data_IF_890936792430
#
_entry.id   IF_890936792430
#
_cell.length_a   1.000
_cell.length_b   1.000
_cell.length_c   1.000
_cell.angle_alpha   90.00
_cell.angle_beta   90.00
_cell.angle_gamma   90.00
#
_symmetry.space_group_name_H-M   'P 1'
#
loop_
_entity.id
_entity.type
_entity.pdbx_description
1 polymer ?
#
# COMPACT_ATOMS: atom_id res chain seq x y z
N UNK A 1 3.84 20.82 -0.89
CA UNK A 1 4.31 19.61 -0.92
C UNK A 1 2.98 18.78 -0.55
N UNK A 2 2.88 17.23 -1.33
CA UNK A 2 1.76 16.90 -1.31
C UNK A 2 2.07 15.96 -0.24
N UNK A 3 0.52 15.57 0.27
CA UNK A 3 0.29 14.48 1.10
C UNK A 3 1.09 13.38 1.20
N UNK A 4 1.53 12.92 2.19
CA UNK A 4 3.05 11.31 2.10
C UNK A 4 1.89 10.25 1.76
N UNK A 5 1.61 9.78 0.73
CA UNK A 5 1.17 8.33 0.18
C UNK A 5 1.84 7.28 0.93
N UNK A 6 1.07 5.98 1.54
CA UNK A 6 1.43 5.28 2.71
C UNK A 6 2.28 4.08 1.53
N UNK A 7 1.07 3.89 0.44
CA UNK A 7 1.39 2.68 -0.61
C UNK A 7 1.60 3.58 -1.79
N UNK A 8 2.88 4.64 -2.07
CA UNK A 8 2.80 5.73 -3.03
C UNK A 8 2.62 5.12 -4.75
N UNK A 9 2.72 3.42 -4.77
CA UNK A 9 2.39 3.26 -6.14
C UNK A 9 3.40 3.89 -7.38
N UNK A 10 3.16 3.59 -8.65
CA UNK A 10 2.37 1.93 -8.98
C UNK A 10 3.89 1.12 -8.69
N UNK A 11 3.89 0.17 -7.89
CA UNK A 11 4.61 -0.87 -7.45
C UNK A 11 4.25 -2.30 -8.71
N UNK A 12 5.36 -3.39 -9.12
CA UNK A 12 5.55 -4.18 -10.09
C UNK A 12 6.06 -4.92 -9.49
N UNK A 13 5.47 -6.27 -9.66
CA UNK A 13 5.91 -7.11 -9.78
C UNK A 13 7.06 -7.91 -10.78
N UNK A 14 7.96 -8.59 -10.24
CA UNK A 14 8.97 -9.37 -11.35
C UNK A 14 8.98 -10.70 -11.17
N UNK A 15 9.61 -11.80 -12.25
CA UNK A 15 9.60 -13.06 -12.04
C UNK A 15 10.46 -13.67 -11.37
N UNK A 16 11.69 -12.86 -10.67
CA UNK A 16 12.26 -13.28 -8.98
C UNK A 16 10.95 -12.96 -7.82
N UNK A 17 10.37 -12.23 -7.76
CA UNK A 17 9.31 -12.24 -6.56
C UNK A 17 9.99 -11.07 -6.15
N UNK A 18 10.30 -10.08 -6.75
CA UNK A 18 10.55 -8.86 -6.70
C UNK A 18 9.56 -7.80 -6.52
N UNK A 19 9.50 -6.84 -5.99
CA UNK A 19 8.69 -5.70 -5.98
C UNK A 19 8.85 -4.13 -5.70
N UNK A 20 8.66 -3.47 -6.61
CA UNK A 20 8.65 -2.22 -6.68
C UNK A 20 8.71 -1.46 -7.70
N UNK A 21 9.26 0.12 -7.57
CA UNK A 21 9.18 0.85 -8.59
C UNK A 21 9.91 0.02 -9.96
N UNK A 22 9.03 0.54 -11.46
CA UNK A 22 9.87 0.72 -12.78
C UNK A 22 10.78 1.78 -12.85
N UNK A 23 12.24 1.17 -13.22
CA UNK A 23 12.95 2.30 -13.63
C UNK A 23 12.97 3.05 -14.88
N UNK A 24 12.87 4.57 -15.31
CA UNK A 24 12.89 5.30 -16.21
C UNK A 24 14.09 6.01 -16.65
N UNK A 25 15.20 5.37 -15.64
CA UNK A 25 16.74 6.12 -15.86
C UNK A 25 16.89 5.88 -17.13
N UNK A 26 18.28 6.55 -17.65
CA UNK A 26 18.29 6.48 -19.41
C UNK A 26 19.73 5.52 -19.35
N UNK A 27 20.09 4.01 -18.49
CA UNK A 27 20.97 3.30 -18.75
C UNK A 27 20.59 2.33 -18.57
N UNK A 28 21.03 1.41 -18.17
CA UNK A 28 20.93 -0.18 -18.47
C UNK A 28 19.74 -0.74 -17.57
N UNK A 29 19.22 -0.10 -16.50
CA UNK A 29 18.06 -0.08 -15.67
C UNK A 29 16.80 0.22 -16.30
N UNK A 30 16.90 1.23 -17.35
CA UNK A 30 15.24 1.01 -17.81
C UNK A 30 14.83 -0.20 -18.30
N UNK A 31 13.21 0.04 -17.52
CA UNK A 31 11.96 -1.16 -17.65
C UNK A 31 12.73 -1.94 -16.45
N UNK A 32 13.74 -1.91 -16.20
CA UNK A 32 14.23 -2.78 -14.63
C UNK A 32 12.98 -2.78 -13.81
N UNK A 33 12.84 -3.71 -12.43
CA UNK A 33 12.06 -3.33 -11.18
C UNK A 33 13.26 -2.43 -10.43
N UNK A 34 12.99 -2.04 -10.03
CA UNK A 34 13.89 -1.02 -8.73
C UNK A 34 13.10 -2.04 -7.24
N UNK A 35 13.73 -2.96 -6.71
CA UNK A 35 13.79 -3.90 -6.08
C UNK A 35 13.30 -3.17 -3.99
N UNK A 36 12.15 -3.10 -4.26
CA UNK A 36 11.83 -2.21 -2.44
C UNK A 36 11.99 -3.68 -1.81
N UNK A 37 10.86 -4.34 -2.08
CA UNK A 37 11.14 -5.91 -1.15
C UNK A 37 11.40 -7.15 -2.19
N UNK A 38 11.64 -8.04 -1.41
CA UNK A 38 11.76 -9.61 -2.29
C UNK A 38 10.59 -10.34 -1.57
N UNK A 39 10.21 -11.43 -2.09
CA UNK A 39 9.37 -12.15 -1.76
C UNK A 39 9.86 -13.55 -1.70
N UNK A 40 10.08 -14.26 -0.99
CA UNK A 40 10.38 -16.04 -0.83
C UNK A 40 9.17 -16.89 -0.19
N UNK A 41 9.34 -17.97 -0.78
CA UNK A 41 8.60 -19.01 -0.05
C UNK A 41 7.44 -19.48 -1.26
N UNK A 42 6.82 -20.58 -1.22
CA UNK A 42 6.08 -21.50 -2.05
C UNK A 42 5.32 -20.61 -3.38
N UNK A 43 4.62 -19.53 -2.62
CA UNK A 43 3.39 -18.73 -3.05
C UNK A 43 4.04 -17.02 -3.48
N UNK A 44 5.88 -17.37 -3.20
CA UNK A 44 6.23 -15.99 -3.69
C UNK A 44 5.91 -15.03 -5.09
N UNK A 45 5.46 -15.92 -6.05
CA UNK A 45 4.94 -15.02 -7.60
C UNK A 45 3.50 -14.40 -7.06
N UNK A 46 2.51 -15.20 -6.34
CA UNK A 46 1.38 -14.54 -6.14
C UNK A 46 1.14 -13.56 -4.86
N UNK A 47 2.22 -13.75 -3.92
CA UNK A 47 2.53 -12.75 -2.75
C UNK A 47 2.87 -11.41 -3.15
N UNK A 48 4.01 -11.44 -4.16
CA UNK A 48 4.79 -10.13 -4.68
C UNK A 48 3.74 -9.55 -5.83
N UNK A 49 2.76 -10.35 -6.29
CA UNK A 49 1.15 -9.63 -7.28
C UNK A 49 0.66 -9.37 -6.12
N UNK A 50 0.09 -9.43 -4.54
CA UNK A 50 -0.91 -9.26 -3.81
C UNK A 50 0.31 -7.69 -3.06
N UNK A 51 1.40 -7.52 -2.89
CA UNK A 51 2.48 -6.42 -2.75
C UNK A 51 2.01 -5.88 -3.84
N UNK A 52 2.27 -6.06 -5.07
CA UNK A 52 2.30 -4.81 -6.17
C UNK A 52 1.15 -4.38 -6.36
N UNK A 53 0.05 -5.18 -5.91
CA UNK A 53 -1.23 -4.37 -5.74
C UNK A 53 -2.07 -3.56 -4.63
N UNK A 54 -0.65 -3.31 -3.92
CA UNK A 54 -1.18 -2.65 -2.57
C UNK A 54 -2.08 -1.63 -2.32
N UNK A 55 -1.30 -0.54 -3.22
CA UNK A 55 -1.79 0.76 -3.59
C UNK A 55 -3.36 0.93 -4.36
N UNK A 56 -3.46 0.01 -5.15
CA UNK A 56 -5.02 -0.18 -5.65
C UNK A 56 -6.04 -0.69 -4.66
N UNK A 57 -5.59 -1.86 -3.82
CA UNK A 57 -6.09 -2.32 -3.01
C UNK A 57 -6.75 -1.36 -1.84
N UNK A 58 -4.97 -0.19 -1.19
CA UNK A 58 -5.66 0.44 -0.20
C UNK A 58 -7.16 1.57 -0.48
N UNK A 59 -6.47 2.00 -1.85
CA UNK A 59 -8.00 3.13 -2.46
C UNK A 59 -8.77 2.27 -2.76
N UNK A 60 -9.40 1.27 -2.83
CA UNK A 60 -10.49 0.69 -3.46
C UNK A 60 -11.48 -0.03 -1.55
N UNK A 61 -10.44 -0.31 -0.67
CA UNK A 61 -11.03 -0.65 0.46
C UNK A 61 -11.19 1.30 1.06
N UNK A 62 -10.84 1.72 1.01
CA UNK A 62 -11.13 3.20 1.54
C UNK A 62 -12.45 3.93 0.82
N UNK A 63 -12.74 3.12 -0.08
CA UNK A 63 -13.59 4.14 -1.42
C UNK A 63 -15.05 3.15 -0.27
N UNK A 64 -14.76 2.03 -0.49
CA UNK A 64 -15.93 0.31 -0.20
C UNK A 64 -16.19 1.13 1.28
N UNK A 65 -15.71 1.21 2.38
CA UNK A 65 -15.46 1.57 3.70
C UNK A 65 -16.56 2.97 3.75
N UNK A 66 -16.09 4.15 3.11
CA UNK A 66 -16.52 5.56 2.93
C UNK A 66 -18.15 5.51 2.48
N UNK A 67 -18.47 4.59 1.72
CA UNK A 67 -19.85 4.51 1.11
C UNK A 67 -20.03 3.35 1.61
N UNK A 68 -20.12 2.32 2.11
CA UNK A 68 -21.01 1.93 3.17
C UNK A 68 -21.29 2.48 4.08
N UNK A 69 -20.45 3.77 5.01
CA UNK A 69 -20.46 4.80 6.18
C UNK A 69 -21.27 5.44 5.84
N UNK A 70 -21.32 5.88 4.20
CA UNK A 70 -22.53 6.97 4.03
C UNK A 70 -23.82 6.41 3.81
N UNK A 71 -23.88 5.14 3.27
CA UNK A 71 -25.20 4.51 3.03
C UNK A 71 -25.85 4.12 4.09
N UNK A 72 -25.53 3.48 4.82
CA UNK A 72 -26.15 2.77 5.94
C UNK A 72 -24.97 2.78 7.71
N UNK A 73 -25.48 4.08 7.88
CA UNK A 73 -24.67 4.38 9.13
C UNK A 73 -25.18 3.90 10.29
N UNK A 74 -26.14 2.71 10.33
CA UNK A 74 -26.09 1.98 11.51
C UNK A 74 -25.30 0.67 11.43
N UNK A 75 -24.64 0.58 10.47
CA UNK A 75 -23.55 -0.27 9.95
C UNK A 75 -22.16 0.24 10.77
N UNK A 76 -21.75 0.95 10.95
CA UNK A 76 -20.31 1.45 11.20
C UNK A 76 -19.83 0.65 12.02
N UNK A 77 -20.80 -0.22 13.18
CA UNK A 77 -19.97 -0.91 14.01
C UNK A 77 -19.83 -2.21 13.30
N UNK A 78 -20.59 -2.64 12.52
CA UNK A 78 -20.12 -3.61 12.05
C UNK A 78 -18.49 -4.83 12.00
N UNK A 79 -18.15 -5.61 12.23
CA UNK A 79 -16.63 -6.13 12.86
C UNK A 79 -16.15 -6.16 11.54
N UNK A 80 -16.81 -6.60 10.22
CA UNK A 80 -15.87 -6.29 9.01
C UNK A 80 -15.48 -4.89 8.76
N UNK A 81 -16.10 -4.14 9.19
CA UNK A 81 -16.14 -2.16 8.41
C UNK A 81 -14.93 -2.28 9.87
N UNK A 82 -14.64 -2.11 11.11
CA UNK A 82 -14.16 -1.87 12.00
C UNK A 82 -13.06 -2.22 11.78
N UNK A 83 -12.52 -3.78 11.30
CA UNK A 83 -11.66 -4.38 10.83
C UNK A 83 -10.85 -3.74 9.17
N UNK A 84 -11.66 -3.02 8.60
CA UNK A 84 -11.34 -1.91 7.35
C UNK A 84 -10.33 -1.53 7.67
N UNK A 85 -11.15 -0.62 8.25
CA UNK A 85 -10.62 0.96 8.92
C UNK A 85 -9.38 0.50 9.84
N UNK A 86 -9.37 -0.59 10.73
CA UNK A 86 -8.13 -1.13 11.30
C UNK A 86 -6.72 -1.55 10.58
N UNK A 87 -7.30 -1.63 8.89
CA UNK A 87 -6.24 -2.22 8.02
C UNK A 87 -5.85 -1.12 7.21
N UNK A 88 -6.68 0.08 6.79
CA UNK A 88 -6.33 1.29 6.54
C UNK A 88 -5.29 2.02 7.37
N UNK A 89 -5.54 2.09 8.46
CA UNK A 89 -4.52 2.67 9.56
C UNK A 89 -3.64 2.22 9.82
N UNK A 90 -3.79 0.86 10.02
CA UNK A 90 -1.74 0.15 9.80
C UNK A 90 -1.58 -0.23 8.33
N UNK A 91 -1.89 0.79 7.41
CA UNK A 91 -1.14 1.15 6.06
C UNK A 91 -0.80 2.74 6.48
N UNK A 92 -1.83 3.26 6.92
CA UNK A 92 -1.84 4.64 7.15
C UNK A 92 -1.32 4.93 8.79
N UNK A 93 -0.08 4.35 8.88
CA UNK A 93 0.37 4.75 10.64
C UNK A 93 -0.61 6.60 10.56
N UNK A 94 -0.17 6.63 11.81
CA UNK A 94 -0.94 7.95 12.49
C UNK A 94 0.44 9.29 12.03
N UNK A 95 0.03 10.48 11.71
CA UNK A 95 0.99 11.45 11.25
C UNK A 95 1.60 12.32 12.68
N UNK A 96 1.61 12.10 13.76
CA UNK A 96 2.07 12.48 15.32
C UNK A 96 3.42 11.53 15.20
N UNK A 97 3.26 10.20 14.50
CA UNK A 97 4.58 9.23 14.45
C UNK A 97 5.42 9.89 13.36
N UNK A 98 5.29 10.25 12.61
CA UNK A 98 5.63 10.84 11.63
C UNK A 98 6.47 12.21 11.74
N UNK A 99 6.01 12.84 12.63
CA UNK A 99 6.28 14.25 13.47
C UNK A 99 7.23 13.87 14.29
N UNK A 100 7.62 13.46 15.03
CA UNK A 100 8.37 12.66 16.12
C UNK A 100 10.16 12.26 15.36
N UNK A 101 9.61 11.48 14.25
CA UNK A 101 11.48 11.27 13.25
C UNK A 101 11.63 12.82 12.81
N UNK A 102 10.69 13.72 12.48
CA UNK A 102 11.36 14.21 11.90
C UNK A 102 11.98 15.60 12.60
N UNK A 103 11.86 15.42 13.81
CA UNK A 103 12.45 16.91 15.32
C UNK A 103 13.38 16.80 15.81
N UNK A 104 14.27 15.40 14.96
CA UNK A 104 15.75 14.49 16.13
C UNK A 104 16.59 14.56 14.72
N UNK A 105 17.22 15.82 14.38
CA UNK A 105 18.04 15.99 13.08
C UNK A 105 18.78 17.13 13.71
#
# INVERSE_FOLDING_TARGET
MGKPAFTPGPWYADRKGQVGPRSDADDQSNGMIVPIADVYGDNRHDDARLFAAAPELLEALEILTANVENAWPSLSNLGPLVNARAAIGKAKPDQAALAEEKGGA
#
